data_IF_326719953417
#
_entry.id   IF_326719953417
#
_cell.length_a   1.000
_cell.length_b   1.000
_cell.length_c   1.000
_cell.angle_alpha   90.00
_cell.angle_beta   90.00
_cell.angle_gamma   90.00
#
_symmetry.space_group_name_H-M   'P 1'
#
loop_
_entity.id
_entity.type
_entity.pdbx_description
1 polymer ?
#
# COMPACT_ATOMS: atom_id res chain seq x y z
N UNK A 1 -11.62 10.70 -25.51
CA UNK A 1 -11.05 10.22 -24.43
C UNK A 1 -11.48 9.86 -23.07
N UNK A 2 -11.87 9.31 -22.81
CA UNK A 2 -12.85 9.42 -20.82
C UNK A 2 -11.46 9.63 -19.90
N UNK A 3 -11.77 10.82 -19.72
CA UNK A 3 -11.15 11.79 -18.61
C UNK A 3 -11.06 10.49 -17.20
N UNK A 4 -10.04 9.92 -17.27
CA UNK A 4 -9.61 8.78 -16.02
C UNK A 4 -9.68 9.69 -14.43
N UNK A 5 -9.20 11.07 -14.22
CA UNK A 5 -9.83 11.82 -13.29
C UNK A 5 -10.70 12.64 -13.27
N UNK A 6 -11.68 12.22 -13.09
CA UNK A 6 -12.91 12.60 -13.05
C UNK A 6 -13.27 12.91 -11.82
N UNK A 7 -14.24 14.04 -11.48
CA UNK A 7 -14.07 14.62 -9.95
C UNK A 7 -14.79 13.77 -9.03
N UNK A 8 -15.13 12.39 -9.14
CA UNK A 8 -15.90 11.24 -8.08
C UNK A 8 -14.79 10.29 -7.77
N UNK A 9 -13.70 10.45 -8.99
CA UNK A 9 -12.33 9.79 -9.18
C UNK A 9 -11.28 10.17 -7.89
N UNK A 10 -11.45 11.43 -8.27
CA UNK A 10 -10.32 12.53 -7.44
C UNK A 10 -10.62 12.69 -5.96
N UNK A 11 -12.15 12.81 -5.73
CA UNK A 11 -12.68 12.72 -4.58
C UNK A 11 -12.45 11.17 -3.69
N UNK A 12 -12.95 10.51 -4.61
CA UNK A 12 -12.43 8.59 -3.68
C UNK A 12 -10.90 9.01 -3.28
N UNK A 13 -9.50 9.06 -4.37
CA UNK A 13 -8.94 9.48 -4.40
C UNK A 13 -8.34 9.91 -3.46
N UNK A 14 -8.06 11.28 -2.72
CA UNK A 14 -8.25 12.15 -1.82
C UNK A 14 -8.45 11.37 -0.28
N UNK A 15 -9.69 11.02 -0.50
CA UNK A 15 -10.53 10.23 0.80
C UNK A 15 -9.63 9.00 1.21
N UNK A 16 -8.96 8.38 0.04
CA UNK A 16 -8.25 7.18 0.41
C UNK A 16 -7.06 7.62 0.98
N UNK A 17 -6.53 8.59 0.10
CA UNK A 17 -4.71 9.27 0.76
C UNK A 17 -4.77 9.59 2.20
N UNK A 18 -6.00 10.50 2.32
CA UNK A 18 -5.81 10.91 3.90
C UNK A 18 -6.14 10.07 5.33
N UNK A 19 -7.07 8.47 4.79
CA UNK A 19 -7.60 7.72 5.49
C UNK A 19 -6.20 6.79 6.20
N UNK A 20 -5.51 6.35 4.69
CA UNK A 20 -4.43 5.78 4.58
C UNK A 20 -3.25 6.32 5.28
N UNK A 21 -2.33 7.99 4.81
CA UNK A 21 -1.85 8.54 5.79
C UNK A 21 -2.31 8.69 7.15
N UNK A 22 -3.50 8.84 7.31
CA UNK A 22 -3.85 8.92 8.88
C UNK A 22 -3.40 7.27 9.53
N UNK A 23 -3.73 6.77 8.81
CA UNK A 23 -3.47 4.97 9.74
C UNK A 23 -2.08 4.84 9.80
N UNK A 24 -1.42 5.07 8.22
CA UNK A 24 0.17 4.64 8.69
C UNK A 24 1.02 5.60 9.44
N UNK A 25 0.86 6.81 9.70
CA UNK A 25 1.20 7.99 10.53
C UNK A 25 0.81 7.23 12.64
N UNK A 26 -0.64 6.54 12.54
CA UNK A 26 -1.03 6.35 13.24
C UNK A 26 -0.22 5.06 13.89
N UNK A 27 -0.21 4.33 12.86
CA UNK A 27 0.84 2.88 13.07
C UNK A 27 2.15 3.08 13.67
N UNK A 28 2.76 4.35 12.35
CA UNK A 28 3.96 4.27 13.02
C UNK A 28 4.22 5.10 14.42
N UNK A 29 3.52 5.54 14.70
CA UNK A 29 3.69 6.11 16.43
C UNK A 29 3.59 4.79 17.39
N UNK A 30 2.24 3.75 17.01
CA UNK A 30 2.31 2.91 18.21
C UNK A 30 3.13 1.89 17.80
N UNK A 31 4.08 2.16 16.57
CA UNK A 31 5.28 1.03 16.40
C UNK A 31 6.28 1.26 17.21
N UNK A 32 6.69 2.67 17.17
CA UNK A 32 7.98 3.21 17.90
C UNK A 32 7.66 3.57 19.35
N UNK A 33 6.45 3.48 20.17
CA UNK A 33 6.30 3.62 21.19
C UNK A 33 6.50 1.68 21.41
N UNK A 34 6.20 1.13 20.70
CA UNK A 34 6.12 -0.33 21.44
C UNK A 34 7.84 -0.46 21.45
N UNK A 35 8.38 -0.29 20.83
CA UNK A 35 9.82 -0.66 20.11
C UNK A 35 10.45 -0.31 21.60
N UNK A 36 10.05 1.67 22.06
CA UNK A 36 10.69 2.11 23.20
C UNK A 36 10.41 1.13 24.59
N UNK A 37 9.33 0.72 24.73
CA UNK A 37 9.08 0.53 25.85
C UNK A 37 8.73 -1.45 25.96
N UNK A 38 9.27 -2.44 25.31
CA UNK A 38 9.65 -3.27 25.34
C UNK A 38 11.68 -3.59 24.89
N UNK A 39 11.98 -2.20 24.81
CA UNK A 39 13.50 -1.99 24.73
C UNK A 39 14.28 -2.98 24.16
N UNK A 40 12.93 -2.97 22.89
CA UNK A 40 13.62 -3.85 21.62
C UNK A 40 14.81 -3.35 20.50
N UNK A 41 16.01 -3.78 20.59
CA UNK A 41 17.10 -3.71 19.49
C UNK A 41 16.72 -3.52 18.01
N UNK A 42 16.02 -2.35 18.04
CA UNK A 42 15.89 -2.04 16.45
C UNK A 42 16.87 -1.06 16.09
N UNK A 43 16.74 -0.99 14.58
CA UNK A 43 17.35 0.21 14.14
C UNK A 43 16.18 1.16 13.71
N UNK A 44 16.21 2.27 14.08
CA UNK A 44 15.39 3.13 13.92
C UNK A 44 15.28 3.84 12.31
N UNK A 45 16.22 3.76 11.48
CA UNK A 45 16.27 3.84 10.23
C UNK A 45 15.86 2.92 9.79
N UNK A 46 15.89 1.36 9.92
CA UNK A 46 14.99 0.11 8.85
C UNK A 46 13.83 0.33 9.10
N UNK A 47 13.10 1.13 10.03
CA UNK A 47 11.98 1.32 10.18
C UNK A 47 11.48 2.29 9.93
N UNK A 48 11.90 4.06 9.65
CA UNK A 48 11.99 4.70 8.99
C UNK A 48 11.48 4.41 7.39
N UNK A 49 12.38 3.88 7.41
CA UNK A 49 12.78 3.04 5.36
C UNK A 49 11.40 2.33 5.26
N UNK A 50 10.76 1.67 6.34
CA UNK A 50 9.68 0.60 6.11
C UNK A 50 8.72 1.29 5.55
N UNK A 51 8.32 2.29 6.83
CA UNK A 51 7.14 3.38 6.76
C UNK A 51 7.07 3.70 5.51
N UNK A 52 8.08 4.69 4.91
CA UNK A 52 8.49 5.57 3.70
C UNK A 52 8.48 4.61 2.71
N UNK A 53 9.00 3.44 2.45
CA UNK A 53 9.04 2.61 1.16
C UNK A 53 7.46 2.42 1.43
N UNK A 54 6.64 1.22 2.62
CA UNK A 54 5.56 0.73 2.60
C UNK A 54 4.63 1.91 1.74
N UNK A 55 4.38 3.44 2.45
CA UNK A 55 3.90 4.20 1.89
C UNK A 55 3.75 4.83 0.69
N UNK A 56 5.21 5.16 -0.01
CA UNK A 56 5.35 5.32 -1.36
C UNK A 56 4.95 4.24 -2.13
N UNK A 57 5.19 2.92 -1.74
CA UNK A 57 5.17 1.86 -3.22
C UNK A 57 3.87 1.96 -3.35
N UNK A 58 2.88 1.96 -1.96
CA UNK A 58 1.57 1.91 -2.40
C UNK A 58 0.56 3.13 -2.79
N UNK A 59 1.06 4.30 -2.66
CA UNK A 59 0.60 5.02 -3.42
C UNK A 59 0.97 5.17 -4.62
N UNK A 60 2.22 4.34 -5.14
CA UNK A 60 2.20 4.32 -6.95
C UNK A 60 1.39 2.93 -7.36
N UNK A 61 1.11 2.02 -6.58
CA UNK A 61 0.74 1.15 -6.70
C UNK A 61 -1.13 1.18 -7.07
N UNK A 62 -1.37 2.20 -6.13
CA UNK A 62 -3.09 2.92 -5.84
C UNK A 62 -2.99 3.27 -7.43
N UNK A 63 -2.26 4.03 -7.54
CA UNK A 63 -2.23 5.07 -9.24
C UNK A 63 -2.36 4.17 -10.12
N UNK A 64 -1.12 3.54 -10.13
CA UNK A 64 -1.14 2.43 -11.25
C UNK A 64 -2.56 1.55 -11.45
N UNK A 65 -3.30 1.04 -10.44
CA UNK A 65 -4.40 0.56 -10.46
C UNK A 65 -5.99 1.42 -10.79
N UNK A 66 -5.66 2.72 -10.35
CA UNK A 66 -6.64 3.75 -11.08
C UNK A 66 -6.66 3.81 -12.68
N UNK A 67 -5.57 3.86 -12.94
CA UNK A 67 -5.47 4.07 -14.79
C UNK A 67 -5.30 2.64 -15.31
N UNK A 68 -5.17 1.47 -14.70
CA UNK A 68 -4.96 0.41 -15.58
C UNK A 68 -6.04 -0.05 -15.53
N UNK A 69 -7.38 -0.01 -14.14
CA UNK A 69 -8.46 -0.38 -13.97
C UNK A 69 -9.64 -0.38 -15.09
N UNK A 70 -10.09 0.35 -16.32
CA UNK A 70 -10.47 0.27 -17.31
C UNK A 70 -10.36 -0.86 -18.80
N UNK A 71 -8.55 -1.26 -18.31
CA UNK A 71 -8.26 -1.62 -19.58
C UNK A 71 -7.82 -3.17 -19.00
N UNK A 72 -7.62 -3.74 -17.86
CA UNK A 72 -7.52 -4.92 -17.48
C UNK A 72 -8.16 -5.12 -15.93
N UNK A 73 -9.29 -5.15 -16.06
CA UNK A 73 -10.14 -5.27 -15.07
C UNK A 73 -10.73 -6.23 -14.51
N UNK A 74 -10.32 -7.62 -15.03
CA UNK A 74 -10.34 -8.92 -14.58
C UNK A 74 -8.70 -8.72 -13.77
N UNK A 75 -7.75 -8.46 -14.70
CA UNK A 75 -6.94 -8.81 -13.41
C UNK A 75 -6.32 -7.68 -12.81
N UNK A 76 -6.57 -7.00 -12.55
CA UNK A 76 -6.52 -6.21 -11.29
C UNK A 76 -5.99 -6.50 -9.98
N UNK A 77 -6.65 -7.61 -9.98
CA UNK A 77 -6.34 -8.27 -8.38
C UNK A 77 -4.89 -9.25 -8.50
N UNK A 78 -5.03 -9.56 -9.85
CA UNK A 78 -3.11 -10.13 -9.90
C UNK A 78 -2.15 -9.15 -10.20
N UNK A 79 -2.60 -8.10 -10.60
CA UNK A 79 -1.39 -6.64 -10.61
C UNK A 79 -1.25 -6.29 -8.60
N UNK A 80 -2.18 -6.55 -8.28
CA UNK A 80 -2.14 -5.78 -7.19
C UNK A 80 -1.61 -6.62 -6.61
N UNK A 81 -2.02 -8.14 -6.47
CA UNK A 81 -1.08 -9.57 -5.76
C UNK A 81 0.38 -9.37 -5.87
N UNK A 82 1.00 -9.50 -7.26
CA UNK A 82 1.80 -9.41 -7.70
C UNK A 82 2.92 -8.41 -7.40
N UNK A 83 2.11 -7.16 -7.49
CA UNK A 83 2.71 -5.93 -6.96
C UNK A 83 2.96 -5.61 -5.25
N UNK A 84 2.15 -6.05 -4.69
CA UNK A 84 2.43 -6.27 -2.79
C UNK A 84 3.29 -7.83 -2.82
N UNK A 85 3.25 -8.47 -3.70
CA UNK A 85 4.88 -9.48 -3.70
C UNK A 85 6.42 -8.91 -4.44
N UNK A 86 6.03 -8.33 -5.53
CA UNK A 86 7.13 -7.52 -5.18
C UNK A 86 7.79 -6.48 -4.77
N UNK A 87 7.01 -5.62 -3.76
CA UNK A 87 7.05 -5.09 -2.19
C UNK A 87 8.25 -5.48 -1.52
N UNK A 88 7.43 -6.96 -1.36
CA UNK A 88 8.38 -7.82 -0.33
C UNK A 88 10.17 -7.77 -1.09
N UNK A 89 9.89 -8.26 -2.32
CA UNK A 89 11.49 -8.46 -3.16
C UNK A 89 12.12 -7.46 -2.96
N UNK A 90 11.64 -6.42 -3.17
CA UNK A 90 12.19 -5.34 -3.95
C UNK A 90 12.99 -4.76 -1.87
N UNK A 91 12.16 -4.86 -1.18
CA UNK A 91 12.80 -4.17 -0.04
C UNK A 91 13.60 -5.06 0.60
N UNK A 92 13.90 -6.85 0.57
CA UNK A 92 14.85 -7.29 1.13
C UNK A 92 15.99 -7.31 -0.05
N UNK A 93 16.38 -6.82 -1.08
CA UNK A 93 17.15 -6.60 -2.27
C UNK A 93 17.55 -5.39 -1.33
N UNK A 94 16.89 -3.82 -1.39
CA UNK A 94 17.55 -3.12 -0.75
C UNK A 94 18.20 -3.33 0.84
N UNK A 95 17.50 -3.94 1.29
CA UNK A 95 18.13 -4.29 2.80
C UNK A 95 19.73 -5.07 2.59
N UNK A 96 19.33 -5.62 1.80
CA UNK A 96 20.52 -6.70 1.89
C UNK A 96 21.98 -6.12 0.91
N UNK A 97 21.67 -4.80 -0.08
CA UNK A 97 22.66 -4.04 -0.83
C UNK A 97 23.28 -3.44 0.11
N UNK A 98 22.03 -2.69 1.45
CA UNK A 98 22.76 -1.94 2.17
C UNK A 98 23.82 -2.68 3.52
N UNK A 99 23.77 -3.87 3.31
CA UNK A 99 24.64 -4.61 4.24
C UNK A 99 24.22 -5.00 5.11
N UNK A 100 22.67 -4.54 5.23
CA UNK A 100 22.05 -5.22 6.65
C UNK A 100 21.33 -6.50 6.62
N UNK A 101 21.80 -7.16 7.74
CA UNK A 101 21.33 -8.91 7.78
C UNK A 101 19.73 -8.38 8.41
N UNK A 102 18.95 -9.47 7.72
CA UNK A 102 17.29 -9.63 7.91
C UNK A 102 17.48 -10.49 9.39
N UNK A 103 17.23 -9.62 10.25
CA UNK A 103 16.97 -10.43 11.54
C UNK A 103 15.31 -10.62 11.76
N UNK A 104 14.69 -11.05 12.83
CA UNK A 104 13.10 -11.32 13.13
C UNK A 104 12.98 -9.58 13.50
N UNK A 105 13.80 -8.47 14.24
CA UNK A 105 13.25 -7.24 14.50
C UNK A 105 13.47 -6.87 13.40
N UNK A 106 14.37 -6.78 12.55
CA UNK A 106 13.83 -5.91 10.54
C UNK A 106 13.29 -6.33 10.20
N UNK A 107 12.91 -8.11 10.31
CA UNK A 107 11.90 -8.03 9.19
C UNK A 107 10.34 -7.95 9.84
N UNK A 108 10.27 -7.63 10.91
CA UNK A 108 8.74 -7.13 11.63
C UNK A 108 8.75 -5.39 11.34
N UNK A 109 9.88 -4.74 11.56
CA UNK A 109 9.61 -3.55 11.25
C UNK A 109 9.61 -3.07 9.73
N UNK A 110 9.32 -4.05 9.07
CA UNK A 110 9.17 -3.92 7.38
C UNK A 110 7.71 -4.57 7.54
N UNK A 111 7.51 -5.86 8.15
CA UNK A 111 5.88 -6.54 7.71
C UNK A 111 5.07 -5.96 8.61
N UNK A 112 5.53 -4.53 9.67
CA UNK A 112 3.81 -4.01 10.21
C UNK A 112 3.54 -3.25 9.22
N UNK A 113 3.90 -2.11 8.37
CA UNK A 113 4.31 -1.41 7.81
C UNK A 113 3.39 -2.19 6.33
N UNK A 114 3.60 -3.03 5.99
CA UNK A 114 3.42 -3.84 5.07
C UNK A 114 2.10 -4.56 5.06
N UNK A 115 1.86 -5.08 6.19
CA UNK A 115 0.71 -5.55 6.24
C UNK A 115 -0.77 -4.22 6.29
N UNK A 116 -0.21 -3.41 6.85
CA UNK A 116 -1.21 -1.93 6.70
C UNK A 116 -1.57 -2.08 5.64
N UNK A 117 -0.71 -1.53 5.12
CA UNK A 117 -0.52 -1.25 3.39
C UNK A 117 -1.81 -2.43 2.23
N UNK A 118 -1.18 -3.39 2.68
CA UNK A 118 -1.88 -4.48 2.11
C UNK A 118 -3.55 -4.80 2.03
N UNK A 119 -3.95 -4.32 3.43
CA UNK A 119 -5.68 -4.24 3.97
C UNK A 119 -5.51 -3.44 3.42
N UNK A 120 -5.25 -2.31 3.22
CA UNK A 120 -5.80 -0.63 3.26
C UNK A 120 -6.07 -0.90 1.67
N UNK A 121 -5.08 -1.41 0.99
CA UNK A 121 -4.67 -1.39 -0.55
C UNK A 121 -6.09 -2.15 -1.01
N UNK A 122 -6.16 -3.79 -0.53
CA UNK A 122 -7.17 -4.27 -0.20
C UNK A 122 -8.86 -4.12 -0.27
N UNK A 123 -8.63 -3.49 0.80
CA UNK A 123 -10.22 -2.65 0.64
C UNK A 123 -10.67 -1.76 -0.11
N UNK A 124 -9.79 -0.82 -0.75
CA UNK A 124 -9.88 -0.03 -1.63
C UNK A 124 -9.92 -0.58 -2.80
N UNK A 125 -9.40 -1.76 -3.33
CA UNK A 125 -9.41 -1.92 -4.48
C UNK A 125 -10.67 -2.60 -4.60
N UNK A 126 -11.32 -3.30 -3.77
CA UNK A 126 -12.34 -4.13 -3.81
C UNK A 126 -13.56 -3.02 -3.80
N UNK A 127 -12.97 -1.85 -3.11
CA UNK A 127 -14.30 -0.63 -3.24
C UNK A 127 -14.64 -0.22 -4.83
N UNK A 128 -13.38 0.02 -5.38
CA UNK A 128 -13.00 0.60 -6.81
C UNK A 128 -13.31 -0.19 -7.76
N UNK A 129 -13.49 -1.29 -7.74
CA UNK A 129 -13.87 -2.43 -8.40
C UNK A 129 -15.42 -3.02 -8.97
N UNK A 130 -15.30 -2.44 -7.09
CA UNK A 130 -17.66 -3.15 -6.98
C UNK A 130 -18.08 -1.65 -7.94
N UNK A 131 -17.77 -0.59 -7.69
CA UNK A 131 -18.41 0.78 -8.24
C UNK A 131 -18.25 0.77 -9.83
N UNK A 132 -17.53 0.13 -10.11
CA UNK A 132 -16.80 0.15 -11.56
C UNK A 132 -17.59 -0.72 -12.80
N UNK A 133 -18.16 -2.09 -11.75
CA UNK A 133 -18.67 -3.47 -12.46
C UNK A 133 -20.17 -2.61 -12.26
N UNK A 134 -20.87 -2.23 -10.81
CA UNK A 134 -22.12 -1.55 -11.22
C UNK A 134 -23.05 -0.70 -12.03
N UNK A 135 -21.21 0.29 -12.66
CA UNK A 135 -21.37 1.19 -13.75
C UNK A 135 -21.60 1.16 -15.11
N UNK A 136 -21.11 -0.50 -14.92
CA UNK A 136 -21.05 -0.77 -16.69
C UNK A 136 -22.36 -1.58 -16.85
N UNK A 137 -22.59 -2.57 -15.97
CA UNK A 137 -24.07 -3.14 -15.59
C UNK A 137 -25.14 -2.52 -16.07
N UNK A 138 -25.03 -0.96 -15.91
CA UNK A 138 -26.42 0.35 -15.96
C UNK A 138 -26.30 0.57 -17.70
N UNK A 139 -25.26 0.83 -17.94
CA UNK A 139 -24.96 0.93 -19.75
C UNK A 139 -25.51 0.59 -20.78
N UNK A 140 -26.17 -1.46 -20.22
CA UNK A 140 -26.46 -2.42 -20.79
C UNK A 140 -27.61 -2.47 -20.97
N UNK A 141 -29.12 -1.67 -19.87
CA UNK A 141 -30.05 -1.71 -19.42
C UNK A 141 -30.52 -0.42 -20.33
#
# INVERSE_FOLDING_TARGET
MNNVFDSKTLQSLSRFLILFIGILVVGYFIHTQTIQYFSFHSNTYILDLSYLFNGAFTIVLFLIIIVFRKKFKDQIGFIFMAGSLIKLGIFAAITKMGGVEIDKTIFLDFFIPYVISVVLEVYYISKILKNTQYTDNQQIK
#
